data_IF_369331026273
#
_entry.id   IF_369331026273
#
_cell.length_a   1.000
_cell.length_b   1.000
_cell.length_c   1.000
_cell.angle_alpha   90.00
_cell.angle_beta   90.00
_cell.angle_gamma   90.00
#
_symmetry.space_group_name_H-M   'P 1'
#
loop_
_entity.id
_entity.type
_entity.pdbx_description
1 polymer ?
#
# COMPACT_ATOMS: atom_id res chain seq x y z
N UNK A 1 37.96 40.16 -26.95
CA UNK A 1 38.02 40.34 -25.53
C UNK A 1 37.55 39.47 -24.95
N UNK A 2 37.95 38.03 -24.74
CA UNK A 2 36.73 37.29 -24.41
C UNK A 2 36.16 37.01 -22.99
N UNK A 3 34.69 37.64 -23.39
CA UNK A 3 33.21 37.31 -22.74
C UNK A 3 33.05 36.49 -21.61
N UNK A 4 33.47 37.38 -20.16
CA UNK A 4 33.44 36.63 -18.96
C UNK A 4 31.92 36.25 -19.05
N UNK A 5 31.11 36.99 -19.80
CA UNK A 5 29.88 36.76 -19.64
C UNK A 5 29.42 35.36 -20.63
N UNK A 6 30.40 34.89 -21.37
CA UNK A 6 30.27 33.40 -21.98
C UNK A 6 30.73 32.56 -21.21
N UNK A 7 31.66 33.08 -20.44
CA UNK A 7 31.97 31.55 -19.51
C UNK A 7 31.16 31.27 -18.41
N UNK A 8 30.12 32.69 -18.24
CA UNK A 8 29.64 32.42 -16.81
C UNK A 8 28.10 31.80 -17.59
N UNK A 9 28.08 31.96 -18.98
CA UNK A 9 26.84 31.41 -19.23
C UNK A 9 26.54 29.77 -19.50
N UNK A 10 27.96 29.10 -19.99
CA UNK A 10 28.18 27.90 -20.30
C UNK A 10 28.35 27.18 -19.32
N UNK A 11 28.93 27.64 -18.37
CA UNK A 11 28.93 27.22 -16.44
C UNK A 11 27.36 27.03 -16.26
N UNK A 12 27.04 27.68 -16.40
CA UNK A 12 25.28 27.67 -15.88
C UNK A 12 24.70 26.91 -17.14
N UNK A 13 25.12 26.32 -18.23
CA UNK A 13 24.43 25.61 -19.04
C UNK A 13 24.60 24.14 -18.54
N UNK A 14 25.71 23.63 -18.45
CA UNK A 14 26.71 22.72 -17.50
C UNK A 14 25.85 22.50 -16.24
N UNK A 15 25.70 22.80 -15.48
CA UNK A 15 24.59 23.05 -14.24
C UNK A 15 23.36 22.23 -14.75
N UNK A 16 22.79 23.31 -15.19
CA UNK A 16 20.79 22.95 -15.98
C UNK A 16 21.14 21.39 -16.17
N UNK A 17 22.03 21.34 -17.41
CA UNK A 17 22.22 19.70 -18.06
C UNK A 17 22.33 18.64 -17.05
N UNK A 18 23.29 18.79 -15.94
CA UNK A 18 23.77 18.04 -14.59
C UNK A 18 22.43 17.89 -13.79
N UNK A 19 21.60 19.31 -13.73
CA UNK A 19 20.18 19.10 -12.63
C UNK A 19 19.54 18.34 -13.36
N UNK A 20 18.92 18.56 -15.05
CA UNK A 20 18.31 17.39 -15.60
C UNK A 20 18.55 15.89 -15.51
N UNK A 21 19.61 16.02 -15.38
CA UNK A 21 20.16 14.49 -15.13
C UNK A 21 20.50 13.93 -13.88
N UNK A 22 19.98 14.76 -12.78
CA UNK A 22 20.01 14.34 -11.57
C UNK A 22 18.57 14.24 -11.00
N UNK A 23 17.91 15.27 -11.72
CA UNK A 23 16.12 15.25 -11.09
C UNK A 23 15.35 14.18 -11.13
N UNK A 24 15.52 12.85 -12.16
CA UNK A 24 14.89 11.62 -11.72
C UNK A 24 15.45 11.13 -10.88
N UNK A 25 16.50 11.09 -10.32
CA UNK A 25 17.15 10.32 -9.04
C UNK A 25 16.26 10.82 -8.20
N UNK A 26 16.76 12.38 -7.72
CA UNK A 26 15.75 13.41 -6.63
C UNK A 26 13.99 12.65 -6.55
N UNK A 27 13.68 12.12 -7.73
CA UNK A 27 12.12 11.92 -7.60
C UNK A 27 12.24 10.33 -7.37
N UNK A 28 13.56 9.65 -7.56
CA UNK A 28 13.63 7.82 -6.78
C UNK A 28 13.42 8.04 -5.55
N UNK A 29 13.09 8.91 -4.66
CA UNK A 29 12.55 8.85 -3.75
C UNK A 29 11.10 8.22 -3.51
N UNK A 30 11.11 7.05 -3.99
CA UNK A 30 9.74 6.03 -3.86
C UNK A 30 8.97 6.97 -3.33
N UNK A 31 7.64 6.76 -4.11
CA UNK A 31 6.56 7.34 -3.61
C UNK A 31 5.41 6.63 -2.79
N UNK A 32 6.16 6.65 -1.89
CA UNK A 32 5.37 5.86 -0.86
C UNK A 32 3.80 6.30 0.10
N UNK A 33 3.20 6.51 -1.14
CA UNK A 33 1.56 6.57 -1.00
C UNK A 33 1.15 4.92 -0.99
N UNK A 34 1.50 4.68 0.44
CA UNK A 34 0.90 3.09 1.32
C UNK A 34 1.83 2.58 2.08
N UNK A 35 2.14 2.79 3.13
CA UNK A 35 3.31 2.09 3.58
C UNK A 35 2.52 1.06 4.28
N UNK A 36 2.70 -0.25 4.13
CA UNK A 36 1.73 -1.04 4.91
C UNK A 36 2.46 -1.18 6.43
N UNK A 37 1.43 -1.55 7.42
CA UNK A 37 1.78 -1.09 8.85
C UNK A 37 3.31 -2.20 8.71
N UNK A 38 3.81 -1.03 10.04
CA UNK A 38 5.16 -2.28 10.43
C UNK A 38 5.42 -3.15 10.56
N UNK A 39 4.24 -4.13 11.54
CA UNK A 39 4.07 -5.01 11.43
C UNK A 39 3.85 -6.24 10.49
N UNK A 40 3.55 -5.61 9.12
CA UNK A 40 3.06 -6.17 8.26
C UNK A 40 4.05 -7.01 7.55
N UNK A 41 4.62 -8.38 7.47
CA UNK A 41 5.63 -9.05 6.44
C UNK A 41 5.15 -8.66 5.18
N UNK A 42 6.42 -8.79 4.04
CA UNK A 42 6.30 -8.91 2.58
C UNK A 42 5.58 -9.72 2.83
N UNK A 43 5.50 -10.75 2.49
CA UNK A 43 5.15 -12.24 2.35
C UNK A 43 3.88 -11.85 2.50
N UNK A 44 3.12 -11.07 3.60
CA UNK A 44 1.76 -10.81 3.89
C UNK A 44 1.13 -9.58 2.93
N UNK A 45 1.78 -9.14 2.56
CA UNK A 45 1.54 -7.83 1.63
C UNK A 45 1.23 -8.65 0.12
N UNK A 46 2.25 -9.31 0.04
CA UNK A 46 2.37 -10.07 -1.64
C UNK A 46 0.68 -10.89 -1.15
N UNK A 47 0.70 -11.57 -0.51
CA UNK A 47 -0.86 -12.36 -0.14
C UNK A 47 -2.15 -11.26 -0.68
N UNK A 48 -2.27 -9.94 0.41
CA UNK A 48 -3.03 -9.23 0.02
C UNK A 48 -3.02 -8.59 -1.35
N UNK A 49 -2.06 -8.49 -1.92
CA UNK A 49 -1.87 -7.94 -3.28
C UNK A 49 -2.08 -8.68 -4.43
N UNK A 50 -2.46 -10.02 -4.06
CA UNK A 50 -2.33 -10.76 -5.30
C UNK A 50 -4.37 -10.76 -5.32
N UNK A 51 -4.25 -10.50 -6.58
CA UNK A 51 -6.14 -10.29 -7.17
C UNK A 51 -6.44 -11.81 -6.87
N UNK A 52 -7.16 -12.10 -6.17
CA UNK A 52 -7.42 -13.40 -5.47
C UNK A 52 -9.33 -13.27 -5.01
N UNK A 53 -10.04 -14.10 -5.45
CA UNK A 53 -11.37 -14.07 -4.60
C UNK A 53 -10.84 -14.59 -3.12
N UNK A 54 -11.20 -13.66 -2.35
CA UNK A 54 -11.15 -13.10 -1.09
C UNK A 54 -12.03 -14.66 -0.49
N UNK A 55 -13.41 -14.07 -1.14
CA UNK A 55 -14.60 -14.93 -0.76
C UNK A 55 -14.44 -16.48 -0.81
N UNK A 56 -13.46 -17.21 -1.45
CA UNK A 56 -13.57 -18.34 -1.31
C UNK A 56 -12.28 -18.77 -0.30
N UNK A 57 -11.42 -17.74 -0.48
CA UNK A 57 -10.28 -18.24 0.83
C UNK A 57 -10.09 -17.59 2.12
N UNK A 58 -11.14 -17.21 1.98
CA UNK A 58 -11.29 -16.20 4.05
C UNK A 58 -11.69 -17.68 4.92
N UNK A 59 -11.92 -17.79 6.09
CA UNK A 59 -12.35 -18.60 6.93
C UNK A 59 -13.74 -18.21 7.72
N UNK A 60 -13.80 -16.30 7.41
CA UNK A 60 -15.05 -15.90 7.52
C UNK A 60 -15.16 -14.81 6.26
N UNK A 61 -16.77 -14.12 5.97
CA UNK A 61 -16.48 -13.24 5.13
C UNK A 61 -17.94 -12.34 5.77
N UNK A 62 -17.46 -11.23 6.05
CA UNK A 62 -17.92 -10.49 6.54
C UNK A 62 -18.98 -9.28 5.15
N UNK A 63 -20.06 -9.01 5.62
CA UNK A 63 -21.09 -7.96 4.69
C UNK A 63 -22.44 -7.65 5.32
N UNK A 64 -22.39 -6.66 4.96
CA UNK A 64 -23.74 -5.96 5.95
C UNK A 64 -24.80 -6.00 5.01
N UNK A 65 -24.81 -6.31 3.32
CA UNK A 65 -25.90 -6.99 2.42
C UNK A 65 -26.13 -8.12 2.60
N UNK A 66 -25.98 -9.10 4.16
CA UNK A 66 -25.99 -10.51 3.94
C UNK A 66 -25.97 -11.31 2.92
N UNK A 67 -24.76 -10.97 2.13
CA UNK A 67 -24.18 -12.15 1.19
C UNK A 67 -22.99 -12.39 1.92
N UNK A 68 -22.68 -12.52 3.25
CA UNK A 68 -22.00 -12.88 4.24
C UNK A 68 -22.36 -13.93 4.88
N UNK A 69 -21.18 -14.22 5.68
CA UNK A 69 -21.30 -15.60 6.75
C UNK A 69 -21.86 -14.62 8.16
N UNK A 70 -21.18 -13.03 8.08
CA UNK A 70 -21.35 -12.51 9.46
C UNK A 70 -22.05 -11.07 8.70
N UNK A 71 -23.05 -10.29 9.54
CA UNK A 71 -23.41 -9.07 9.41
C UNK A 71 -22.16 -7.82 9.93
N UNK A 72 -21.56 -8.59 11.23
CA UNK A 72 -20.27 -7.50 12.03
C UNK A 72 -19.55 -7.98 12.31
N UNK A 73 -18.17 -7.15 12.63
CA UNK A 73 -16.73 -7.51 12.65
C UNK A 73 -16.92 -8.08 13.99
N UNK A 74 -17.48 -7.63 14.97
CA UNK A 74 -17.43 -8.44 16.58
C UNK A 74 -17.99 -9.57 16.43
N UNK A 75 -19.07 -9.81 15.54
CA UNK A 75 -19.21 -11.51 15.69
C UNK A 75 -18.53 -12.56 15.11
N UNK A 76 -17.92 -11.79 13.77
CA UNK A 76 -17.14 -12.39 13.26
C UNK A 76 -15.37 -12.72 13.78
N UNK A 77 -15.00 -11.78 15.09
CA UNK A 77 -14.39 -12.11 15.78
C UNK A 77 -14.58 -12.68 16.72
N UNK A 78 -15.50 -13.04 17.40
CA UNK A 78 -16.18 -13.47 18.13
C UNK A 78 -15.65 -15.08 18.34
N UNK A 79 -16.05 -15.87 16.79
CA UNK A 79 -15.70 -16.73 16.33
C UNK A 79 -14.12 -17.18 15.83
N UNK A 80 -13.36 -16.09 16.44
CA UNK A 80 -11.83 -16.41 15.96
C UNK A 80 -11.35 -17.35 17.38
N UNK A 81 -10.94 -18.85 17.06
CA UNK A 81 -10.86 -20.12 17.76
C UNK A 81 -9.37 -19.17 18.73
N UNK A 82 -9.53 -18.97 20.07
CA UNK A 82 -8.70 -18.34 20.70
C UNK A 82 -7.00 -19.14 20.74
N UNK A 83 -7.32 -20.73 20.77
CA UNK A 83 -5.75 -21.45 20.60
C UNK A 83 -4.94 -21.86 19.40
N UNK A 84 -5.26 -21.79 18.32
CA UNK A 84 -5.10 -21.66 17.26
C UNK A 84 -3.93 -21.34 16.56
N UNK A 85 -2.78 -21.96 16.23
CA UNK A 85 -1.16 -21.72 15.94
C UNK A 85 -1.67 -21.67 14.31
N UNK A 86 -2.83 -21.28 13.38
CA UNK A 86 -2.97 -21.38 11.80
C UNK A 86 -3.67 -19.79 11.92
N UNK A 87 -3.45 -18.79 11.47
CA UNK A 87 -3.49 -17.75 11.02
C UNK A 87 -5.06 -17.27 10.09
N UNK A 88 -6.13 -17.63 11.01
CA UNK A 88 -7.30 -16.92 10.50
C UNK A 88 -7.86 -15.59 9.98
N UNK A 89 -8.22 -15.72 8.86
CA UNK A 89 -8.92 -14.39 7.63
C UNK A 89 -10.04 -14.24 7.80
N UNK A 90 -10.23 -13.13 7.99
CA UNK A 90 -11.70 -13.08 8.32
C UNK A 90 -11.91 -11.36 6.73
N UNK A 91 -11.98 -11.83 5.35
CA UNK A 91 -12.54 -11.02 4.33
C UNK A 91 -13.40 -9.90 4.94
N UNK A 92 -13.43 -8.70 4.48
CA UNK A 92 -14.99 -7.47 4.67
C UNK A 92 -15.43 -7.10 3.61
N UNK A 93 -16.38 -7.26 3.17
CA UNK A 93 -16.92 -6.78 1.60
C UNK A 93 -16.46 -4.95 1.88
N UNK A 94 -16.69 -5.00 0.59
CA UNK A 94 -17.10 -3.29 0.69
C UNK A 94 -18.29 -2.89 0.99
N UNK A 95 -18.49 -2.04 1.84
CA UNK A 95 -19.62 -1.70 2.94
C UNK A 95 -19.33 -0.52 3.97
N UNK A 96 -20.27 0.02 4.48
CA UNK A 96 -20.43 0.89 5.71
C UNK A 96 -20.72 0.16 6.76
N UNK A 97 -19.38 -0.15 7.25
CA UNK A 97 -19.60 -0.86 9.20
C UNK A 97 -19.58 -0.06 10.17
N UNK A 98 -21.13 -0.06 10.70
CA UNK A 98 -20.92 1.04 12.01
C UNK A 98 -20.63 -0.02 13.09
N UNK A 99 -19.73 0.85 13.60
CA UNK A 99 -19.30 -0.44 15.20
C UNK A 99 -20.94 0.31 15.85
N UNK A 100 -21.43 -0.77 16.24
CA UNK A 100 -22.33 -0.54 17.50
C UNK A 100 -21.65 -2.13 19.05
#
# INVERSE_FOLDING_TARGET
MKNSTELTSNSLALLRQIEDFVSPLKFRRRRLFGENPPWMSSADRRRLTSSSDWSKKANAVVAKDGSGKYNTIAAALAKVPKNRNKRFVIYVKKGYTTRM
#
